data_IF_706374537228
#
_entry.id   IF_706374537228
#
_cell.length_a   1.000
_cell.length_b   1.000
_cell.length_c   1.000
_cell.angle_alpha   90.00
_cell.angle_beta   90.00
_cell.angle_gamma   90.00
#
_symmetry.space_group_name_H-M   'P 1'
#
loop_
_entity.id
_entity.type
_entity.pdbx_description
1 polymer ?
#
# COMPACT_ATOMS: atom_id res chain seq x y z
N UNK A 1 -27.24 -9.76 -26.26
CA UNK A 1 -27.01 -11.18 -26.51
C UNK A 1 -25.55 -10.74 -26.25
N UNK A 2 -24.54 -10.44 -25.10
CA UNK A 2 -23.54 -10.13 -25.23
C UNK A 2 -22.19 -10.72 -23.81
N UNK A 3 -24.12 -12.29 -23.24
CA UNK A 3 -23.28 -12.66 -21.93
C UNK A 3 -22.10 -13.97 -23.08
N UNK A 4 -22.65 -14.48 -23.75
CA UNK A 4 -21.98 -15.42 -24.51
C UNK A 4 -20.69 -15.69 -24.97
N UNK A 5 -20.20 -14.67 -25.68
CA UNK A 5 -18.70 -14.29 -26.04
C UNK A 5 -18.08 -14.19 -25.12
N UNK A 6 -18.40 -13.22 -24.50
CA UNK A 6 -17.37 -13.23 -23.01
C UNK A 6 -17.47 -14.68 -21.94
N UNK A 7 -18.16 -15.27 -21.53
CA UNK A 7 -18.34 -16.62 -21.13
C UNK A 7 -17.80 -17.57 -21.99
N UNK A 8 -17.17 -17.54 -23.08
CA UNK A 8 -16.75 -18.39 -23.71
C UNK A 8 -15.01 -17.94 -24.12
N UNK A 9 -14.86 -17.03 -23.86
CA UNK A 9 -13.58 -15.91 -24.20
C UNK A 9 -12.98 -16.35 -22.56
N UNK A 10 -13.56 -16.18 -21.48
CA UNK A 10 -12.56 -16.50 -20.31
C UNK A 10 -12.79 -18.30 -20.08
N UNK A 11 -13.90 -18.97 -20.61
CA UNK A 11 -13.41 -20.51 -20.30
C UNK A 11 -12.25 -20.90 -20.95
N UNK A 12 -12.24 -20.11 -22.64
CA UNK A 12 -10.91 -20.58 -23.15
C UNK A 12 -9.38 -20.14 -22.21
N UNK A 13 -9.31 -18.85 -21.80
CA UNK A 13 -8.33 -18.62 -20.68
C UNK A 13 -8.38 -19.34 -19.93
N UNK A 14 -9.60 -19.58 -18.92
CA UNK A 14 -9.64 -20.52 -17.49
C UNK A 14 -9.12 -21.90 -18.00
N UNK A 15 -9.61 -22.39 -19.24
CA UNK A 15 -9.00 -24.26 -19.74
C UNK A 15 -7.53 -24.02 -20.77
N UNK A 16 -6.68 -22.91 -20.62
CA UNK A 16 -5.50 -22.63 -21.14
C UNK A 16 -4.71 -22.77 -19.50
N UNK A 17 -4.39 -24.22 -19.30
CA UNK A 17 -3.43 -24.79 -18.31
C UNK A 17 -2.27 -23.89 -18.94
N UNK A 18 -1.89 -23.44 -17.73
CA UNK A 18 -0.02 -23.09 -17.67
C UNK A 18 0.36 -24.28 -17.34
N UNK A 19 0.78 -24.80 -18.86
CA UNK A 19 1.94 -26.17 -18.70
C UNK A 19 3.13 -25.51 -18.53
N UNK A 20 3.83 -25.71 -17.64
CA UNK A 20 5.06 -25.65 -17.73
C UNK A 20 4.92 -25.04 -15.69
N UNK A 21 5.70 -26.39 -15.28
CA UNK A 21 6.77 -25.35 -13.93
C UNK A 21 7.82 -25.10 -14.64
N UNK A 22 7.23 -23.91 -14.79
CA UNK A 22 8.74 -22.76 -14.65
C UNK A 22 9.17 -23.23 -13.76
N UNK A 23 10.69 -23.71 -14.12
CA UNK A 23 12.10 -23.86 -12.62
C UNK A 23 12.51 -22.55 -13.09
N UNK A 24 11.92 -21.71 -11.99
CA UNK A 24 12.85 -20.55 -11.89
C UNK A 24 14.23 -20.45 -11.66
N UNK A 25 15.46 -20.41 -12.70
CA UNK A 25 16.27 -20.65 -12.38
C UNK A 25 17.44 -20.32 -10.87
N UNK A 26 17.59 -20.62 -10.10
CA UNK A 26 18.39 -20.10 -8.85
C UNK A 26 19.63 -18.80 -9.11
N UNK A 27 18.99 -17.72 -8.67
CA UNK A 27 19.84 -16.38 -9.11
C UNK A 27 20.49 -16.45 -7.58
N UNK A 28 22.32 -16.34 -7.80
CA UNK A 28 22.87 -16.45 -6.61
C UNK A 28 23.00 -14.86 -6.11
N UNK A 29 22.95 -14.69 -5.19
CA UNK A 29 23.00 -13.45 -4.53
C UNK A 29 24.13 -12.73 -4.67
N UNK A 30 24.30 -11.74 -5.53
CA UNK A 30 25.73 -11.50 -6.91
C UNK A 30 26.69 -11.14 -5.16
N UNK A 31 28.25 -11.79 -4.83
CA UNK A 31 28.52 -11.82 -4.02
C UNK A 31 29.90 -10.33 -3.58
N UNK A 32 29.28 -9.40 -2.51
CA UNK A 32 29.41 -8.33 -2.76
C UNK A 32 28.80 -7.20 -2.69
N UNK A 33 27.53 -7.74 -2.76
CA UNK A 33 25.72 -6.69 -3.16
C UNK A 33 25.63 -7.29 -1.55
N UNK A 34 25.67 -7.99 -0.63
CA UNK A 34 24.89 -8.58 0.17
C UNK A 34 24.71 -7.46 1.43
N UNK A 35 23.73 -6.80 1.59
CA UNK A 35 23.68 -5.74 2.82
C UNK A 35 23.00 -6.78 4.10
N UNK A 36 23.65 -6.04 5.18
CA UNK A 36 22.57 -6.14 6.25
C UNK A 36 21.00 -6.19 6.38
N UNK A 37 20.37 -6.43 6.90
CA UNK A 37 19.14 -5.90 7.55
C UNK A 37 19.07 -4.36 7.76
N UNK A 38 20.15 -4.00 8.81
CA UNK A 38 20.01 -2.24 9.08
C UNK A 38 20.68 -1.97 7.66
N UNK A 39 21.56 -2.52 6.96
CA UNK A 39 22.27 -1.50 5.97
C UNK A 39 21.05 -1.36 4.72
N UNK A 40 20.49 -2.35 4.51
CA UNK A 40 19.00 -2.27 3.58
C UNK A 40 18.02 -1.11 4.08
N UNK A 41 17.77 -1.14 5.71
CA UNK A 41 17.00 0.12 6.21
C UNK A 41 17.31 1.66 5.87
N UNK A 42 18.85 1.53 6.36
CA UNK A 42 18.89 2.50 6.10
C UNK A 42 18.94 3.25 4.28
N UNK A 43 20.05 2.39 3.62
CA UNK A 43 19.83 2.45 2.45
C UNK A 43 18.16 3.12 1.73
N UNK A 44 17.43 2.58 1.87
CA UNK A 44 16.23 2.63 1.31
C UNK A 44 15.63 3.67 2.46
N UNK A 45 15.55 4.28 3.25
CA UNK A 45 15.29 5.45 3.94
C UNK A 45 16.23 6.71 3.25
N UNK A 46 17.48 6.61 3.12
CA UNK A 46 18.27 8.08 2.36
C UNK A 46 17.46 7.81 0.63
N UNK A 47 17.57 6.66 0.12
CA UNK A 47 16.88 6.43 -1.50
C UNK A 47 15.22 7.43 -1.10
N UNK A 48 14.69 7.06 -0.51
CA UNK A 48 13.15 7.63 -0.30
C UNK A 48 13.24 9.61 0.11
N UNK A 49 13.98 9.78 0.91
CA UNK A 49 14.45 10.71 1.41
C UNK A 49 15.16 12.20 0.29
N UNK A 50 15.68 11.19 -0.55
CA UNK A 50 16.11 11.76 -1.34
C UNK A 50 15.15 12.11 -2.91
N UNK A 51 13.93 11.39 -2.71
CA UNK A 51 13.11 11.63 -3.71
C UNK A 51 11.82 12.57 -2.90
N UNK A 52 12.21 13.05 -1.66
CA UNK A 52 11.50 14.08 -0.68
C UNK A 52 10.27 13.25 -0.10
N UNK A 53 10.65 12.13 0.06
CA UNK A 53 9.20 11.35 0.75
C UNK A 53 9.81 11.55 2.54
N UNK A 54 9.15 11.48 3.58
CA UNK A 54 9.37 11.26 4.89
C UNK A 54 9.42 10.11 5.63
N UNK A 55 10.20 9.80 5.94
CA UNK A 55 10.76 8.61 6.28
C UNK A 55 10.69 8.72 7.80
N UNK A 56 9.81 7.48 8.54
CA UNK A 56 10.06 7.36 9.81
C UNK A 56 10.47 5.99 10.15
N UNK A 57 12.01 5.28 10.59
CA UNK A 57 12.23 4.40 11.08
C UNK A 57 11.48 3.77 12.16
N UNK A 58 10.42 2.98 13.05
CA UNK A 58 10.22 2.85 14.02
C UNK A 58 9.96 0.93 14.65
N UNK A 59 9.86 0.53 15.17
CA UNK A 59 9.32 -0.97 15.57
C UNK A 59 7.90 -1.22 15.46
N UNK A 60 8.25 -2.24 15.35
CA UNK A 60 6.81 -2.80 15.02
C UNK A 60 5.40 -2.86 15.89
N UNK A 61 5.82 -2.68 17.42
CA UNK A 61 5.10 -2.13 18.40
C UNK A 61 4.83 -0.51 18.57
N UNK A 62 5.57 0.58 17.99
CA UNK A 62 5.46 1.95 18.00
C UNK A 62 4.94 2.61 16.97
N UNK A 63 4.96 1.87 15.75
CA UNK A 63 4.55 2.43 14.44
C UNK A 63 3.34 3.88 14.72
N UNK A 64 2.44 3.03 15.26
CA UNK A 64 0.91 3.46 15.96
C UNK A 64 1.13 4.73 16.16
N UNK A 65 1.64 4.58 17.25
CA UNK A 65 2.03 6.19 17.96
C UNK A 65 2.55 7.29 17.12
N UNK A 66 3.72 6.46 16.60
CA UNK A 66 4.34 7.98 15.28
C UNK A 66 3.71 8.15 14.67
N UNK A 67 2.75 7.42 13.56
CA UNK A 67 1.70 7.96 12.95
C UNK A 67 1.00 9.06 13.60
N UNK A 68 0.14 8.75 14.46
CA UNK A 68 -0.50 9.54 15.10
C UNK A 68 -0.08 11.07 15.40
N UNK A 69 1.57 11.22 15.84
CA UNK A 69 1.97 12.10 16.57
C UNK A 69 2.28 12.76 15.10
N UNK A 70 2.62 12.16 13.99
CA UNK A 70 2.68 13.11 12.66
C UNK A 70 1.34 13.52 12.17
N UNK A 71 0.21 13.07 12.18
CA UNK A 71 -1.18 13.05 11.65
C UNK A 71 -1.33 14.73 12.72
N UNK A 72 -1.37 14.64 13.53
CA UNK A 72 -2.05 15.47 14.44
C UNK A 72 -1.25 16.83 14.14
N UNK A 73 -0.13 17.31 13.61
CA UNK A 73 0.38 18.43 13.01
C UNK A 73 0.59 19.13 12.04
N UNK A 74 -0.59 18.01 11.52
CA UNK A 74 -0.74 18.32 9.66
C UNK A 74 -2.80 19.16 9.54
N UNK A 75 -3.08 18.85 10.37
CA UNK A 75 -4.94 19.11 10.37
C UNK A 75 -5.57 19.00 8.88
N UNK A 76 -4.96 17.50 8.95
CA UNK A 76 -5.99 17.07 7.42
C UNK A 76 -7.64 16.56 8.26
N UNK A 77 -8.10 16.92 6.87
CA UNK A 77 -9.92 16.78 7.01
C UNK A 77 -10.21 15.07 6.70
N UNK A 78 -9.10 14.04 6.77
CA UNK A 78 -9.98 12.46 6.95
C UNK A 78 -7.88 11.78 6.54
N UNK A 79 -8.14 10.93 6.77
CA UNK A 79 -7.49 9.86 6.55
C UNK A 79 -7.92 8.19 5.39
N UNK A 80 -7.81 8.60 4.22
CA UNK A 80 -8.86 7.49 4.21
C UNK A 80 -7.65 5.56 3.95
N UNK A 81 -8.43 5.25 4.57
CA UNK A 81 -8.08 3.51 4.35
C UNK A 81 -8.79 2.10 4.27
N UNK A 82 -8.41 1.33 3.92
CA UNK A 82 -8.59 0.17 3.79
C UNK A 82 -9.35 -0.53 5.09
N UNK A 83 -10.99 -0.42 5.49
CA UNK A 83 -11.45 -1.19 6.73
C UNK A 83 -11.07 -2.74 6.68
N UNK A 84 -11.08 -3.39 5.48
CA UNK A 84 -10.72 -5.10 5.28
C UNK A 84 -9.49 -5.28 5.13
N UNK A 85 -8.76 -4.23 6.18
CA UNK A 85 -7.62 -5.06 6.17
C UNK A 85 -6.65 -4.81 7.47
N UNK A 86 -5.79 -6.23 8.00
CA UNK A 86 -4.63 -5.84 9.42
C UNK A 86 -4.57 -4.13 9.63
N UNK A 87 -4.40 -3.67 8.59
CA UNK A 87 -3.62 -2.28 9.10
C UNK A 87 -4.99 -1.43 9.34
N UNK A 88 -6.29 -1.60 8.62
CA UNK A 88 -7.76 -0.86 9.12
C UNK A 88 -7.96 -1.39 10.44
N UNK A 89 -7.80 -3.01 10.79
CA UNK A 89 -8.41 -3.17 12.51
C UNK A 89 -7.37 -2.38 13.31
N UNK A 90 -6.21 -2.35 12.87
CA UNK A 90 -4.80 -1.97 13.93
C UNK A 90 -5.25 -0.40 14.25
N UNK A 91 -5.87 0.50 13.08
CA UNK A 91 -6.32 1.70 13.04
C UNK A 91 -7.65 2.13 14.11
N UNK A 92 -8.63 0.94 13.76
CA UNK A 92 -10.16 1.42 14.03
C UNK A 92 -9.64 1.25 15.94
N UNK A 93 -8.93 -0.01 16.28
CA UNK A 93 -8.79 -0.34 17.25
C UNK A 93 -8.39 0.74 19.05
N UNK A 94 -7.32 1.83 17.91
CA UNK A 94 -6.41 2.48 18.79
C UNK A 94 -6.76 4.05 18.31
N UNK A 95 -8.01 4.69 17.02
CA UNK A 95 -7.92 5.39 17.14
C UNK A 95 -8.38 6.84 17.95
N UNK A 96 -8.33 7.93 18.28
CA UNK A 96 -8.50 9.17 18.94
C UNK A 96 -9.07 10.16 18.52
N UNK A 97 -10.41 10.88 19.09
CA UNK A 97 -11.08 12.01 18.42
C UNK A 97 -9.91 12.85 18.12
N UNK A 98 -8.71 13.30 18.91
CA UNK A 98 -7.71 14.88 18.12
C UNK A 98 -7.42 14.27 16.88
N UNK A 99 -7.50 13.19 16.27
CA UNK A 99 -6.98 12.44 14.61
C UNK A 99 -8.02 13.16 13.68
N UNK A 100 -7.47 13.32 12.42
CA UNK A 100 -8.47 13.32 11.56
C UNK A 100 -9.63 12.51 11.32
N UNK A 101 -10.67 12.47 10.87
CA UNK A 101 -11.37 11.34 10.53
C UNK A 101 -10.37 10.31 9.85
N UNK A 102 -11.15 9.02 10.86
CA UNK A 102 -10.90 7.67 10.06
C UNK A 102 -11.84 7.74 8.86
N UNK A 103 -11.76 7.28 7.87
CA UNK A 103 -12.32 7.36 6.47
C UNK A 103 -12.45 6.25 5.92
N UNK A 104 -13.34 4.65 5.81
CA UNK A 104 -12.97 3.75 5.41
C UNK A 104 -13.39 3.68 4.23
N UNK A 105 -12.74 2.56 3.02
CA UNK A 105 -12.68 2.86 1.97
C UNK A 105 -13.95 1.51 1.90
N UNK A 106 -15.13 1.64 1.87
CA UNK A 106 -16.32 0.77 2.15
C UNK A 106 -17.15 0.49 0.58
N UNK A 107 -17.62 2.17 -0.19
CA UNK A 107 -18.41 1.68 -1.25
C UNK A 107 -17.51 1.64 -2.28
N UNK A 108 -18.50 1.11 -3.66
CA UNK A 108 -17.78 0.66 -4.83
C UNK A 108 -17.34 2.34 -5.74
N UNK A 109 -16.20 1.72 -6.22
CA UNK A 109 -15.80 3.70 -6.98
C UNK A 109 -16.41 4.35 -7.29
N UNK A 110 -17.52 3.69 -8.48
CA UNK A 110 -18.57 4.67 -9.02
C UNK A 110 -19.20 5.85 -7.77
N UNK A 111 -19.28 5.16 -6.10
CA UNK A 111 -20.04 6.03 -5.42
C UNK A 111 -19.21 6.80 -4.71
N UNK A 112 -17.73 6.44 -4.74
CA UNK A 112 -17.08 7.25 -3.17
C UNK A 112 -16.41 8.21 -4.19
N UNK A 113 -16.33 7.98 -5.61
CA UNK A 113 -15.64 8.85 -6.16
C UNK A 113 -14.97 10.15 -5.97
N UNK A 114 -16.41 11.10 -6.04
CA UNK A 114 -15.92 12.45 -5.77
C UNK A 114 -15.41 12.80 -4.14
N UNK A 115 -16.01 12.19 -3.50
CA UNK A 115 -15.56 11.89 -1.57
C UNK A 115 -14.14 11.82 -1.53
N UNK A 116 -13.59 11.14 -2.40
CA UNK A 116 -12.04 10.01 -2.46
C UNK A 116 -10.68 11.53 -2.66
N UNK A 117 -11.42 12.20 -3.97
CA UNK A 117 -10.67 13.66 -4.07
C UNK A 117 -10.95 14.80 -3.32
N UNK A 118 -11.14 14.62 -1.87
CA UNK A 118 -11.90 15.81 -1.08
C UNK A 118 -11.00 15.15 0.29
N UNK A 119 -10.61 13.67 0.22
CA UNK A 119 -9.96 13.45 1.78
C UNK A 119 -8.32 13.51 1.30
N UNK A 120 -7.49 14.37 2.20
CA UNK A 120 -6.28 15.50 2.08
C UNK A 120 -5.12 13.61 1.99
N UNK A 121 -5.65 12.58 2.49
CA UNK A 121 -4.64 11.46 2.99
C UNK A 121 -4.63 10.02 2.82
N UNK A 122 -4.29 9.40 1.79
CA UNK A 122 -4.24 7.82 2.20
C UNK A 122 -3.71 7.27 2.88
N UNK A 123 -3.58 6.31 3.10
CA UNK A 123 -2.92 5.45 4.24
C UNK A 123 -3.02 3.59 3.44
N UNK A 124 -1.48 3.05 2.99
CA UNK A 124 -1.83 1.89 2.48
C UNK A 124 -0.74 0.97 2.88
N UNK A 125 -0.63 0.01 3.05
CA UNK A 125 0.65 -1.01 2.90
C UNK A 125 1.25 -1.24 1.66
N UNK A 126 2.43 -1.94 1.88
CA UNK A 126 3.17 -2.40 0.85
C UNK A 126 3.65 -3.46 1.05
N UNK A 127 4.00 -4.36 0.18
CA UNK A 127 4.51 -5.57 -0.48
C UNK A 127 6.04 -5.86 0.19
N UNK A 128 7.09 -4.64 -0.10
CA UNK A 128 8.01 -4.82 0.64
C UNK A 128 8.50 -3.10 -0.64
N UNK A 129 9.92 -3.20 -0.54
CA UNK A 129 10.66 -1.69 -1.04
C UNK A 129 12.17 -2.82 -1.64
N UNK A 130 12.34 -1.79 -2.62
CA UNK A 130 14.31 -1.79 -3.23
C UNK A 130 14.97 -0.46 -2.68
N UNK A 131 15.72 -1.40 -1.45
CA UNK A 131 16.56 -0.31 -0.88
C UNK A 131 17.73 0.19 -2.36
N UNK A 132 18.41 -0.25 -3.24
CA UNK A 132 18.92 0.30 -4.26
C UNK A 132 18.39 1.38 -4.43
N UNK A 133 17.49 1.42 -4.80
CA UNK A 133 16.28 2.78 -6.10
C UNK A 133 15.42 3.42 -4.63
N UNK A 134 15.15 3.19 -4.03
CA UNK A 134 13.91 3.53 -3.49
C UNK A 134 12.76 3.02 -3.50
N UNK A 135 12.63 2.35 -4.55
CA UNK A 135 10.98 1.70 -5.06
C UNK A 135 10.76 1.05 -3.72
N UNK A 136 8.94 1.68 -3.54
CA UNK A 136 7.94 0.96 -2.36
C UNK A 136 6.95 -0.31 -3.30
N UNK A 137 6.71 -0.91 -3.19
CA UNK A 137 6.14 -2.36 -4.02
C UNK A 137 4.71 -2.13 -3.31
N UNK A 138 3.42 -1.84 -4.32
CA UNK A 138 2.24 -1.50 -3.73
C UNK A 138 1.49 -2.52 -4.65
N UNK A 139 0.61 -3.38 -3.82
CA UNK A 139 0.20 -4.39 -4.28
C UNK A 139 -1.32 -4.18 -3.54
N UNK A 140 -2.26 -3.65 -5.03
CA UNK A 140 -3.72 -3.63 -4.80
C UNK A 140 -4.10 -4.51 -4.34
N UNK A 141 -5.65 -4.66 -3.60
CA UNK A 141 -6.13 -5.39 -3.56
C UNK A 141 -7.99 -4.86 -3.88
N UNK A 142 -9.21 -5.33 -3.38
CA UNK A 142 -10.06 -4.81 -3.53
C UNK A 142 -10.79 -4.48 -2.04
N UNK A 143 -9.74 -4.45 -1.11
CA UNK A 143 -10.01 -4.19 0.31
C UNK A 143 -8.70 -2.56 0.49
N UNK A 144 -7.94 -2.55 -0.52
CA UNK A 144 -6.98 -1.69 -0.29
C UNK A 144 -6.62 -1.47 -1.71
N UNK A 145 -7.49 -0.26 -2.49
CA UNK A 145 -7.31 -0.59 -4.27
C UNK A 145 -6.25 0.89 -4.53
N UNK A 146 -5.81 0.58 -5.68
CA UNK A 146 -4.81 1.68 -6.11
C UNK A 146 -5.21 2.66 -5.98
N UNK A 147 -6.65 3.15 -6.09
CA UNK A 147 -7.37 4.55 -5.52
C UNK A 147 -6.74 5.58 -4.70
N UNK A 148 -6.83 4.44 -3.09
CA UNK A 148 -6.35 5.20 -2.22
C UNK A 148 -4.53 5.49 -2.25
N UNK A 149 -3.69 4.96 -2.96
CA UNK A 149 -2.28 6.06 -3.37
C UNK A 149 -2.32 6.87 -4.38
N UNK A 150 -3.56 6.82 -5.09
CA UNK A 150 -3.51 7.53 -6.27
C UNK A 150 -4.36 9.06 -5.98
N UNK A 151 -5.03 8.92 -5.00
CA UNK A 151 -6.31 10.45 -5.15
C UNK A 151 -6.34 11.11 -4.04
N UNK A 152 -5.77 10.37 -2.95
CA UNK A 152 -5.30 11.89 -1.71
C UNK A 152 -4.20 12.47 -1.80
N UNK A 153 -4.12 13.96 -1.47
CA UNK A 153 -2.88 14.52 -1.92
C UNK A 153 -1.67 14.24 -0.92
N UNK A 154 -1.82 13.65 -0.06
CA UNK A 154 -0.60 12.99 0.67
C UNK A 154 -0.94 11.11 0.54
N UNK A 155 0.20 10.63 0.19
CA UNK A 155 0.19 9.22 0.43
C UNK A 155 1.12 8.57 1.47
#
# INVERSE_FOLDING_TARGET
>A
MTANARANILSRLRATTTQGSFAVPDAPVIAGLALSLEERIDRLRQMLETMHAEVQVVSSSAWLGALKARLRARGLNGLLYGAETPLGAALEAAWEDDLPPLVPYSESVEQCREQLFHIDAGITTTRGAIAENGALILWPSAAEPRLMSLTPGLH
#
